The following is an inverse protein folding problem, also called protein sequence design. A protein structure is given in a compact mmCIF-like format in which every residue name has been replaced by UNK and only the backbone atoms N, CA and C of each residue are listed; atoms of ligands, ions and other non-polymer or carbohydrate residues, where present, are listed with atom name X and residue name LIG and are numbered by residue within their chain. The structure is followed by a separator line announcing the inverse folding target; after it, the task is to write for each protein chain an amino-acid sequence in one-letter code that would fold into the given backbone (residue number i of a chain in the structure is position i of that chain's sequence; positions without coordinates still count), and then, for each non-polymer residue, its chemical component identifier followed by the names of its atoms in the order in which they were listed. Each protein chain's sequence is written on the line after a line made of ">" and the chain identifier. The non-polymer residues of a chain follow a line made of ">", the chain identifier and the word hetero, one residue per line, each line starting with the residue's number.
data_IF_939097892558
#
_entry.id   IF_939097892558
#
_cell.length_a   1.000
_cell.length_b   1.000
_cell.length_c   1.000
_cell.angle_alpha   90.00
_cell.angle_beta   90.00
_cell.angle_gamma   90.00
#
_symmetry.space_group_name_H-M   'P 1'
#
loop_
_entity.id
_entity.type
_entity.pdbx_description
1 polymer ?
#
# COMPACT_ATOMS: atom_id res chain seq x y z
N UNK A 1 9.61 -2.75 -10.74
CA UNK A 1 9.05 -3.61 -11.99
C UNK A 1 9.61 -4.94 -12.15
N UNK A 2 8.38 -6.07 -12.37
CA UNK A 2 8.62 -7.18 -12.39
C UNK A 2 9.80 -7.85 -12.68
N UNK A 3 10.35 -9.24 -12.57
CA UNK A 3 11.47 -9.86 -12.84
C UNK A 3 11.67 -10.29 -14.34
N UNK A 4 10.26 -10.37 -15.27
CA UNK A 4 10.15 -11.44 -16.13
C UNK A 4 10.75 -10.20 -17.61
N UNK A 5 10.43 -8.64 -16.68
CA UNK A 5 10.65 -7.33 -17.78
C UNK A 5 12.08 -6.84 -17.42
N UNK A 6 12.98 -7.74 -16.35
CA UNK A 6 14.20 -7.38 -16.51
C UNK A 6 14.57 -6.42 -14.83
N UNK A 7 13.61 -6.11 -14.12
CA UNK A 7 13.99 -5.81 -12.99
C UNK A 7 14.00 -6.77 -11.76
N UNK A 8 14.02 -6.31 -10.20
CA UNK A 8 14.35 -7.42 -9.37
C UNK A 8 13.13 -7.29 -8.56
N UNK A 9 11.86 -6.59 -8.44
CA UNK A 9 11.03 -6.57 -7.91
C UNK A 9 11.19 -6.54 -6.30
N UNK A 10 12.18 -6.01 -6.04
CA UNK A 10 13.16 -6.46 -4.71
C UNK A 10 12.36 -4.36 -4.05
N UNK A 11 11.60 -3.37 -4.44
CA UNK A 11 10.50 -3.21 -3.43
C UNK A 11 9.38 -3.29 -3.84
N UNK A 12 8.55 -3.57 -2.49
CA UNK A 12 7.11 -3.91 -2.70
C UNK A 12 6.28 -3.22 -1.78
N UNK A 13 4.90 -2.88 -2.01
CA UNK A 13 4.31 -2.42 -0.91
C UNK A 13 3.70 -3.30 0.21
N UNK A 14 3.82 -3.27 1.45
CA UNK A 14 3.09 -4.16 2.28
C UNK A 14 2.05 -5.13 1.96
N UNK A 15 1.35 -5.78 2.79
CA UNK A 15 -0.07 -6.76 2.72
C UNK A 15 -0.89 -5.84 3.60
N UNK A 16 -0.30 -4.57 4.35
CA UNK A 16 -0.74 -3.81 5.49
C UNK A 16 -1.12 -2.64 4.62
N UNK A 17 -0.71 -2.28 3.51
CA UNK A 17 -1.01 -1.25 2.51
C UNK A 17 -1.97 -1.60 1.70
N UNK A 18 -1.70 -2.62 1.26
CA UNK A 18 -2.74 -3.26 -0.30
C UNK A 18 -4.20 -3.55 1.07
N UNK A 19 -4.13 -3.68 1.92
CA UNK A 19 -5.78 -3.63 2.59
C UNK A 19 -6.41 -2.89 3.22
N UNK A 20 -5.43 -1.77 3.01
CA UNK A 20 -6.04 0.30 3.34
C UNK A 20 -6.87 0.52 2.29
N UNK A 21 -6.92 -0.11 0.98
CA UNK A 21 -7.84 0.45 -0.06
C UNK A 21 -9.28 -0.14 0.45
N UNK A 22 -10.14 0.93 -0.01
CA UNK A 22 -11.36 0.56 0.80
C UNK A 22 -12.15 -0.33 -0.37
N UNK A 23 -13.36 -1.26 -0.08
CA UNK A 23 -13.79 -1.57 -1.27
C UNK A 23 -15.01 -0.47 -2.21
N UNK A 24 -15.37 -0.66 -3.41
CA UNK A 24 -16.11 -0.02 -3.65
C UNK A 24 -17.78 0.45 -3.15
N UNK A 25 -17.38 -0.08 -2.02
CA UNK A 25 -18.72 0.43 -1.48
C UNK A 25 -18.62 1.89 -0.35
N UNK A 26 -17.18 1.47 -0.28
CA UNK A 26 -16.16 2.31 0.81
C UNK A 26 -16.43 1.77 1.89
N UNK A 27 -16.34 0.76 2.34
CA UNK A 27 -15.98 0.26 3.51
C UNK A 27 -14.69 -0.68 3.45
N UNK A 28 -14.01 -1.08 4.65
CA UNK A 28 -12.84 -1.98 4.61
C UNK A 28 -12.92 -3.14 4.45
N UNK A 29 -11.69 -3.88 3.89
CA UNK A 29 -12.37 -5.03 3.39
C UNK A 29 -12.58 -6.49 4.73
N UNK A 30 -12.78 -5.56 5.60
CA UNK A 30 -12.80 -6.65 6.70
C UNK A 30 -14.62 -6.48 7.57
N UNK A 31 -15.31 -5.59 6.86
CA UNK A 31 -16.57 -4.83 6.92
C UNK A 31 -17.24 -5.33 5.79
N UNK A 32 -16.71 -5.09 4.39
CA UNK A 32 -17.18 -5.25 3.30
C UNK A 32 -18.17 -6.45 2.95
N UNK A 33 -19.09 -6.86 2.60
CA UNK A 33 -19.41 -8.25 1.80
C UNK A 33 -19.04 -8.38 0.23
N UNK A 34 -18.70 -7.29 -0.15
CA UNK A 34 -18.06 -7.07 -1.14
C UNK A 34 -16.78 -7.83 -1.64
N UNK A 35 -15.80 -7.68 -0.52
CA UNK A 35 -14.82 -8.55 -0.54
C UNK A 35 -14.14 -9.75 -0.79
N UNK A 36 -13.95 -10.39 -1.76
CA UNK A 36 -13.63 -11.86 -1.60
C UNK A 36 -11.54 -12.03 -1.55
N UNK A 37 -10.74 -12.71 -0.21
CA UNK A 37 -9.49 -12.42 -0.54
C UNK A 37 -9.24 -13.97 -1.43
N UNK A 38 -10.04 -14.52 -2.30
CA UNK A 38 -9.52 -15.40 -3.65
C UNK A 38 -9.69 -14.69 -4.84
N UNK A 39 -10.32 -13.29 -4.72
CA UNK A 39 -10.10 -12.63 -5.55
C UNK A 39 -9.52 -11.20 -5.38
N UNK A 40 -8.76 -10.80 -4.43
CA UNK A 40 -8.17 -9.75 -3.29
C UNK A 40 -8.14 -8.27 -4.37
N UNK A 41 -8.08 -8.27 -5.38
CA UNK A 41 -8.30 -6.72 -6.68
C UNK A 41 -9.78 -6.64 -7.09
N UNK A 42 -10.42 -7.62 -6.64
CA UNK A 42 -11.68 -7.11 -7.20
C UNK A 42 -12.85 -6.24 -6.56
N UNK A 43 -13.86 -5.71 -7.00
CA UNK A 43 -14.85 -5.00 -5.71
C UNK A 43 -13.73 -3.64 -4.81
N UNK A 44 -12.57 -3.40 -5.37
CA UNK A 44 -11.58 -2.03 -4.61
C UNK A 44 -11.59 -1.30 -5.33
N UNK A 45 -11.33 0.15 -4.31
CA UNK A 45 -11.38 1.43 -4.88
C UNK A 45 -9.92 1.43 -5.81
N UNK A 46 -10.17 2.52 -7.25
CA UNK A 46 -9.21 1.87 -8.66
C UNK A 46 -7.98 2.57 -8.18
N UNK A 47 -7.88 3.19 -7.13
CA UNK A 47 -6.59 3.67 -7.00
C UNK A 47 -5.48 2.24 -6.73
N UNK A 48 -6.15 1.27 -6.33
CA UNK A 48 -5.42 -0.42 -5.50
C UNK A 48 -4.80 -0.77 -6.81
N UNK A 49 -5.63 -1.04 -7.87
CA UNK A 49 -4.93 -1.67 -9.23
C UNK A 49 -4.21 -0.74 -9.98
N UNK A 50 -4.33 0.70 -10.08
CA UNK A 50 -3.55 1.74 -9.82
C UNK A 50 -2.56 1.75 -9.25
N UNK A 51 -2.43 1.74 -8.20
CA UNK A 51 -0.65 2.11 -7.25
C UNK A 51 0.01 0.63 -7.13
N UNK A 52 -0.72 -0.80 -6.99
CA UNK A 52 0.03 -1.95 -6.76
C UNK A 52 -0.88 -2.88 -8.10
N UNK A 53 0.03 -3.40 -8.81
CA UNK A 53 -0.06 -4.10 -9.88
C UNK A 53 -0.04 -5.61 -9.62
N UNK A 54 -1.80 -5.94 -10.66
CA UNK A 54 -3.25 -6.60 -10.05
C UNK A 54 -2.30 -7.70 -10.92
N UNK A 55 -2.69 -9.23 -10.19
CA UNK A 55 -2.40 -10.36 -10.88
C UNK A 55 -2.91 -11.23 -12.29
N UNK A 56 -2.43 -11.12 -12.99
CA UNK A 56 -3.02 -12.36 -14.07
C UNK A 56 -2.97 -11.35 -15.06
N UNK A 57 -2.72 -9.96 -15.16
CA UNK A 57 -2.66 -9.17 -16.14
C UNK A 57 -1.08 -8.85 -16.83
N UNK A 58 -1.26 -8.12 -18.37
CA UNK A 58 -0.15 -7.86 -18.92
C UNK A 58 0.56 -6.79 -17.93
N UNK A 59 1.87 -6.57 -18.11
CA UNK A 59 2.75 -5.50 -17.56
C UNK A 59 3.89 -5.16 -18.21
N UNK A 60 4.30 -4.29 -18.55
CA UNK A 60 5.59 -3.93 -19.48
C UNK A 60 5.88 -5.70 -20.20
N UNK A 61 4.88 -6.02 -20.72
CA UNK A 61 4.95 -6.92 -22.27
C UNK A 61 4.86 -8.52 -21.75
N UNK A 62 4.93 -8.55 -20.65
CA UNK A 62 4.62 -9.78 -19.73
C UNK A 62 3.39 -9.87 -18.60
N UNK A 63 2.83 -11.25 -18.68
CA UNK A 63 1.89 -11.47 -17.70
C UNK A 63 2.57 -11.35 -16.01
N UNK A 64 1.77 -10.50 -15.30
CA UNK A 64 2.34 -10.79 -13.58
C UNK A 64 1.90 -11.51 -12.97
N UNK A 65 2.57 -12.68 -12.28
CA UNK A 65 1.70 -13.93 -12.26
C UNK A 65 2.82 -14.74 -10.73
N UNK A 66 2.38 -14.30 -9.38
CA UNK A 66 3.24 -14.40 -8.48
C UNK A 66 2.52 -16.14 -7.69
N UNK A 67 1.43 -16.50 -8.34
CA UNK A 67 1.28 -17.57 -7.64
C UNK A 67 2.27 -19.28 -7.91
N UNK A 68 2.44 -19.53 -7.11
CA UNK A 68 3.36 -20.89 -7.00
C UNK A 68 3.23 -21.65 -7.89
N UNK A 69 1.98 -21.98 -8.74
CA UNK A 69 1.45 -23.13 -9.61
C UNK A 69 2.04 -22.31 -11.36
N UNK A 70 2.09 -21.38 -11.35
CA UNK A 70 2.40 -20.65 -12.69
C UNK A 70 3.65 -20.56 -12.79
N UNK A 71 4.39 -21.78 -13.46
CA UNK A 71 5.55 -21.58 -13.97
C UNK A 71 6.01 -20.91 -15.25
N UNK A 72 5.21 -20.91 -15.97
CA UNK A 72 5.28 -19.98 -17.14
C UNK A 72 4.26 -19.10 -17.45
N UNK A 73 4.24 -17.73 -17.98
CA UNK A 73 3.43 -16.48 -18.26
C UNK A 73 3.62 -17.04 -19.64
N UNK A 74 2.79 -15.74 -20.52
CA UNK A 74 2.83 -15.48 -21.84
C UNK A 74 3.86 -14.02 -21.69
N UNK A 75 4.69 -13.77 -22.60
CA UNK A 75 5.70 -13.23 -23.44
C UNK A 75 5.11 -12.17 -24.08
N UNK A 76 4.12 -10.95 -24.09
CA UNK A 76 3.64 -10.40 -25.35
C UNK A 76 4.01 -10.06 -25.96
N UNK A 77 5.50 -9.97 -26.21
CA UNK A 77 6.56 -9.46 -27.32
C UNK A 77 6.99 -10.50 -27.97
N UNK A 78 6.99 -11.58 -27.78
CA UNK A 78 7.08 -12.62 -28.70
C UNK A 78 5.96 -13.39 -29.06
N UNK A 79 4.71 -13.14 -28.36
CA UNK A 79 3.82 -13.95 -28.44
C UNK A 79 3.93 -15.53 -27.83
N UNK A 80 4.73 -15.93 -27.08
CA UNK A 80 5.02 -17.12 -26.81
C UNK A 80 5.35 -17.26 -24.66
N UNK A 81 4.85 -18.24 -24.51
CA UNK A 81 4.91 -18.83 -23.26
C UNK A 81 6.60 -19.10 -22.77
N UNK A 82 6.82 -18.26 -21.96
CA UNK A 82 8.23 -18.43 -21.15
C UNK A 82 8.48 -18.79 -19.65
N UNK A 83 9.57 -19.26 -19.12
CA UNK A 83 9.43 -19.37 -17.50
C UNK A 83 9.03 -17.98 -17.14
N UNK A 84 8.50 -18.33 -15.65
CA UNK A 84 8.28 -17.29 -14.78
C UNK A 84 8.66 -16.39 -13.97
N UNK A 85 9.65 -15.61 -13.52
CA UNK A 85 10.78 -15.47 -13.04
C UNK A 85 10.03 -14.35 -11.49
N UNK A 86 8.71 -14.20 -11.99
CA UNK A 86 7.89 -13.33 -11.23
C UNK A 86 7.15 -14.22 -9.63
N UNK A 87 7.33 -15.88 -10.05
CA UNK A 87 7.13 -17.04 -8.49
C UNK A 87 8.23 -17.25 -8.46
N UNK A 88 7.96 -17.52 -6.93
CA UNK A 88 9.23 -17.93 -5.90
C UNK A 88 9.83 -19.43 -6.44
N UNK A 89 8.33 -20.25 -6.53
CA UNK A 89 8.88 -21.77 -7.55
C UNK A 89 10.16 -21.65 -8.70
N UNK A 90 10.26 -20.47 -9.03
CA UNK A 90 11.44 -20.72 -10.41
C UNK A 90 12.53 -19.37 -10.04
N UNK A 91 12.33 -18.92 -9.29
CA UNK A 91 12.87 -17.49 -8.41
C UNK A 91 13.12 -17.84 -7.39
N UNK A 92 13.95 -17.68 -6.42
CA UNK A 92 13.29 -17.36 -5.51
C UNK A 92 13.94 -16.57 -4.54
N UNK A 93 14.01 -15.58 -4.82
CA UNK A 93 14.28 -13.89 -4.83
C UNK A 93 13.08 -13.26 -5.69
N UNK A 94 12.79 -13.88 -6.13
CA UNK A 94 11.16 -13.13 -6.54
C UNK A 94 9.88 -12.55 -5.38
N UNK A 95 9.11 -11.96 -5.47
CA UNK A 95 8.75 -10.96 -4.44
C UNK A 95 7.77 -11.71 -3.64
N UNK A 96 8.45 -12.04 -1.80
CA UNK A 96 7.92 -12.57 -0.92
C UNK A 96 6.47 -12.33 -0.55
N UNK A 97 6.16 -11.38 -0.77
CA UNK A 97 4.75 -11.03 -0.29
C UNK A 97 3.73 -11.07 -1.96
N UNK A 98 4.59 -11.57 -3.17
CA UNK A 98 3.56 -11.25 -4.30
C UNK A 98 3.42 -10.15 -4.67
N UNK A 99 3.36 -8.87 -3.91
CA UNK A 99 3.18 -7.47 -4.65
C UNK A 99 4.02 -6.73 -5.41
N UNK A 100 3.98 -6.10 -6.11
CA UNK A 100 4.81 -5.08 -7.00
C UNK A 100 3.83 -3.78 -7.14
N UNK A 101 4.66 -2.69 -7.33
CA UNK A 101 4.31 -1.58 -7.40
C UNK A 101 3.94 -1.42 -9.46
N UNK A 102 2.73 -0.73 -9.21
CA UNK A 102 2.63 -0.12 -10.70
C UNK A 102 2.83 1.27 -10.68
N UNK A 103 2.42 2.24 -9.72
CA UNK A 103 2.33 3.37 -9.63
C UNK A 103 4.21 3.96 -9.97
N UNK A 104 3.93 4.31 -10.61
CA UNK A 104 5.43 5.33 -11.53
C UNK A 104 6.31 4.81 -12.25
N UNK A 105 5.64 3.55 -12.54
CA UNK A 105 6.12 2.63 -13.44
C UNK A 105 5.45 2.90 -14.80
N UNK A 106 6.08 3.03 -16.16
CA UNK A 106 5.82 3.58 -17.28
C UNK A 106 6.47 2.63 -18.28
N UNK A 107 5.90 1.95 -19.48
CA UNK A 107 6.24 0.59 -19.92
C UNK A 107 7.66 1.35 -21.06
N UNK A 108 7.46 2.50 -20.86
CA UNK A 108 8.77 3.29 -22.01
C UNK A 108 10.09 3.29 -21.42
N UNK A 109 9.86 3.03 -20.17
CA UNK A 109 11.41 2.80 -19.59
C UNK A 109 11.78 1.49 -20.00
N UNK A 110 11.26 0.35 -20.77
CA UNK A 110 11.94 -0.69 -21.67
C UNK A 110 12.02 0.07 -22.57
N UNK A 111 12.19 0.99 -23.69
CA UNK A 111 12.53 1.36 -24.58
C UNK A 111 13.61 2.38 -24.52
N UNK A 112 13.71 2.66 -23.36
CA UNK A 112 15.38 4.04 -23.11
C UNK A 112 16.11 3.14 -22.25
N UNK A 113 16.08 1.87 -22.32
CA UNK A 113 17.19 0.88 -21.45
C UNK A 113 17.23 1.32 -19.86
N UNK A 114 15.73 1.46 -19.51
CA UNK A 114 15.76 2.21 -17.98
C UNK A 114 15.88 3.59 -17.85
N UNK A 115 16.33 4.01 -18.60
CA UNK A 115 17.09 5.36 -18.54
C UNK A 115 15.02 6.27 -18.52
N UNK A 116 14.57 6.93 -17.55
CA UNK A 116 13.74 7.29 -17.62
C UNK A 116 13.42 8.64 -16.95
N UNK A 117 13.25 9.54 -16.92
CA UNK A 117 13.14 11.01 -16.64
C UNK A 117 11.35 11.50 -16.12
N UNK A 118 10.89 10.56 -14.87
CA UNK A 118 9.79 10.77 -14.14
C UNK A 118 10.07 12.38 -13.58
N UNK A 119 8.92 13.02 -14.08
CA UNK A 119 8.28 14.19 -12.98
C UNK A 119 8.43 13.79 -11.19
N UNK A 120 9.03 14.58 -10.27
CA UNK A 120 9.40 14.33 -8.99
C UNK A 120 8.25 15.45 -8.64
N UNK A 121 7.12 15.05 -8.47
CA UNK A 121 6.07 15.63 -7.25
C UNK A 121 6.16 15.75 -5.96
N UNK A 122 6.92 16.96 -5.51
CA UNK A 122 6.23 17.37 -4.49
C UNK A 122 5.45 17.89 -4.07
N UNK A 123 4.58 18.50 -4.67
CA UNK A 123 2.46 19.04 -4.08
C UNK A 123 2.34 18.75 -5.65
N UNK A 124 1.08 18.40 -4.85
CA UNK A 124 -0.14 17.80 -6.07
C UNK A 124 -1.52 18.79 -5.40
N UNK A 125 -2.28 19.19 -5.99
CA UNK A 125 -3.87 19.42 -5.50
C UNK A 125 -4.38 18.69 -4.28
N UNK A 126 -4.55 17.01 -5.16
CA UNK A 126 -5.27 16.45 -3.81
C UNK A 126 -4.13 16.64 -2.51
N UNK A 127 -3.27 16.89 -2.50
CA UNK A 127 -2.20 17.01 -1.27
C UNK A 127 -2.93 18.43 -0.24
N UNK A 128 -3.23 19.51 -0.97
CA UNK A 128 -3.87 20.66 -0.70
C UNK A 128 -5.46 20.37 0.05
N UNK A 129 -6.08 19.83 -1.30
CA UNK A 129 -7.69 19.77 -0.26
C UNK A 129 -7.56 19.09 0.77
N UNK A 130 -6.67 17.86 0.69
CA UNK A 130 -6.89 16.61 2.39
C UNK A 130 -5.54 17.25 3.25
N UNK A 131 -4.88 18.12 2.81
CA UNK A 131 -4.64 19.31 3.49
C UNK A 131 -5.36 20.31 4.48
N UNK A 132 -6.44 20.92 3.78
CA UNK A 132 -7.05 21.90 3.96
C UNK A 132 -8.14 21.17 5.00
N UNK A 133 -8.56 20.07 4.79
CA UNK A 133 -9.57 18.90 4.97
C UNK A 133 -9.11 18.57 6.65
N UNK A 134 -8.00 18.01 6.35
CA UNK A 134 -7.50 17.80 7.80
C UNK A 134 -7.23 19.02 8.88
N UNK A 135 -6.62 20.32 8.46
CA UNK A 135 -6.90 21.49 9.06
C UNK A 135 -8.15 21.66 9.67
N UNK A 136 -9.39 21.58 9.20
CA UNK A 136 -10.44 22.27 9.46
C UNK A 136 -11.31 20.94 10.45
N UNK A 137 -10.95 19.91 9.98
CA UNK A 137 -11.28 18.68 11.51
C UNK A 137 -10.65 18.50 12.21
N UNK A 138 -9.63 18.88 12.18
CA UNK A 138 -8.68 19.09 13.82
C UNK A 138 -9.41 20.80 14.07
N UNK A 139 -9.67 21.35 13.65
CA UNK A 139 -10.26 22.97 14.52
C UNK A 139 -11.53 22.59 14.58
N UNK A 140 -11.76 21.31 14.61
CA UNK A 140 -13.64 21.24 14.92
C UNK A 140 -14.42 22.64 14.13
N UNK A 141 -14.01 23.12 12.59
CA UNK A 141 -14.55 23.70 11.72
C UNK A 141 -15.18 22.85 10.89
N UNK A 142 -16.06 22.12 10.66
CA UNK A 142 -16.46 21.06 10.08
C UNK A 142 -17.62 21.57 9.36
N UNK A 143 -17.49 21.97 8.37
CA UNK A 143 -18.93 22.21 7.21
C UNK A 143 -18.63 21.59 5.77
N UNK A 144 -19.75 21.95 4.93
CA UNK A 144 -19.95 21.07 3.56
C UNK A 144 -18.36 21.21 2.44
N UNK A 145 -17.58 22.34 3.35
CA UNK A 145 -16.17 22.42 1.99
C UNK A 145 -15.27 21.83 2.21
N UNK A 146 -15.26 20.86 3.69
CA UNK A 146 -14.63 19.68 4.15
C UNK A 146 -14.43 18.05 3.54
N UNK A 147 -16.16 17.93 3.50
CA UNK A 147 -16.81 17.01 2.93
C UNK A 147 -16.20 16.75 1.13
N UNK A 148 -16.57 17.77 0.75
CA UNK A 148 -16.01 18.47 -1.08
C UNK A 148 -14.55 18.16 -1.12
N UNK A 149 -14.05 18.65 -0.34
CA UNK A 149 -12.31 18.17 -0.42
C UNK A 149 -12.36 17.11 -0.55
N UNK A 150 -12.52 16.34 0.28
CA UNK A 150 -12.22 14.69 0.63
C UNK A 150 -13.10 13.98 -0.55
N UNK A 151 -14.12 14.52 -0.95
CA UNK A 151 -14.86 13.83 -2.26
C UNK A 151 -14.40 14.15 -3.41
N UNK A 152 -14.02 15.24 -3.91
CA UNK A 152 -13.34 15.39 -5.36
C UNK A 152 -11.87 14.84 -5.63
N UNK A 153 -11.50 14.31 -4.38
CA UNK A 153 -9.84 13.22 -4.65
C UNK A 153 -10.78 12.02 -4.76
N UNK A 154 -11.86 11.23 -4.12
CA UNK A 154 -12.28 10.54 -4.11
C UNK A 154 -12.68 10.18 -5.25
N UNK A 155 -13.93 11.03 -5.99
CA UNK A 155 -14.45 10.91 -7.22
C UNK A 155 -13.88 11.03 -8.56
N UNK A 156 -12.48 11.26 -8.09
CA UNK A 156 -11.56 11.41 -9.08
C UNK A 156 -11.29 10.56 -9.50
N UNK A 157 -10.29 9.67 -8.41
CA UNK A 157 -10.17 8.14 -8.41
C UNK A 157 -11.45 7.27 -8.67
N UNK A 158 -12.64 7.48 -9.22
CA UNK A 158 -13.26 6.69 -9.96
C UNK A 158 -13.66 7.55 -11.44
N UNK A 159 -13.15 8.49 -11.52
CA UNK A 159 -13.69 9.05 -12.89
C UNK A 159 -14.73 9.86 -13.17
N UNK A 160 -15.44 10.40 -11.90
CA UNK A 160 -16.54 11.27 -12.09
C UNK A 160 -16.86 11.97 -11.62
N UNK A 161 -17.66 13.32 -11.27
CA UNK A 161 -17.84 14.49 -10.87
C UNK A 161 -18.10 13.99 -9.19
N UNK A 162 -17.68 14.97 -8.57
CA UNK A 162 -17.78 14.69 -6.90
C UNK A 162 -19.19 15.09 -6.29
N UNK A 163 -20.11 15.78 -7.64
CA UNK A 163 -21.17 16.07 -7.10
C UNK A 163 -22.02 14.43 -7.64
N UNK A 164 -21.62 13.54 -7.90
CA UNK A 164 -22.41 12.17 -8.56
C UNK A 164 -22.28 11.46 -7.09
N UNK A 165 -22.42 11.78 -6.57
CA UNK A 165 -22.52 11.00 -4.69
C UNK A 165 -22.52 9.85 -4.70
N UNK A 166 -24.01 9.15 -5.35
CA UNK A 166 -24.00 7.61 -6.22
C UNK A 166 -23.26 7.08 -6.45
N UNK A 167 -22.37 7.58 -7.43
CA UNK A 167 -21.06 7.05 -8.22
C UNK A 167 -19.77 6.25 -7.78
N UNK A 168 -19.60 7.11 -6.37
CA UNK A 168 -18.34 6.83 -5.66
C UNK A 168 -18.93 6.22 -4.35
N UNK A 169 -17.86 6.24 -3.15
CA UNK A 169 -18.73 6.06 -1.83
C UNK A 169 -18.29 7.35 -1.33
N UNK A 170 -19.08 8.68 -1.48
CA UNK A 170 -19.14 9.70 -1.03
C UNK A 170 -18.83 9.56 0.70
N UNK A 171 -18.17 10.61 1.41
CA UNK A 171 -17.94 10.78 2.80
C UNK A 171 -19.05 11.72 2.75
N UNK A 172 -20.42 11.14 3.87
CA UNK A 172 -21.41 12.17 4.15
C UNK A 172 -21.27 12.50 5.93
N UNK A 173 -20.38 12.17 6.54
CA UNK A 173 -20.23 12.04 7.80
C UNK A 173 -19.69 13.63 8.65
N UNK A 174 -20.41 14.10 9.51
CA UNK A 174 -20.15 15.28 10.12
C UNK A 174 -19.38 15.10 11.14
N UNK A 175 -19.12 14.05 11.58
CA UNK A 175 -18.95 13.72 12.67
C UNK A 175 -17.37 13.29 13.03
N UNK A 176 -16.67 14.25 13.78
CA UNK A 176 -15.10 14.85 13.77
C UNK A 176 -13.94 13.13 13.91
N UNK A 177 -14.50 13.07 14.98
CA UNK A 177 -14.04 11.14 14.86
C UNK A 177 -13.75 10.42 13.50
N UNK A 178 -14.68 9.99 13.31
CA UNK A 178 -14.81 9.17 11.93
C UNK A 178 -14.31 10.60 10.93
N UNK A 179 -14.86 11.35 10.72
CA UNK A 179 -13.49 12.44 9.56
C UNK A 179 -12.33 12.36 9.67
N UNK A 180 -11.69 12.42 10.92
CA UNK A 180 -10.31 12.37 11.52
C UNK A 180 -9.86 10.62 10.39
N UNK A 181 -10.61 9.84 10.91
CA UNK A 181 -10.03 8.45 10.71
C UNK A 181 -10.28 8.28 9.09
N UNK A 182 -11.59 8.78 8.19
CA UNK A 182 -11.60 9.17 6.78
C UNK A 182 -10.54 9.18 6.54
N UNK A 183 -9.80 10.53 7.08
CA UNK A 183 -8.53 11.87 6.03
C UNK A 183 -7.76 10.96 6.11
N UNK A 184 -7.57 10.18 7.01
CA UNK A 184 -6.12 9.19 7.61
C UNK A 184 -6.10 8.21 5.99
N UNK A 185 -6.96 7.51 6.28
CA UNK A 185 -7.62 7.02 4.95
C UNK A 185 -6.96 7.18 3.69
N UNK A 186 -7.63 8.33 3.36
CA UNK A 186 -7.90 8.53 2.22
C UNK A 186 -5.95 9.06 1.88
N UNK A 187 -5.44 9.99 2.51
CA UNK A 187 -4.17 10.23 2.56
C UNK A 187 -3.33 9.08 2.30
N UNK A 188 -3.29 8.26 3.20
CA UNK A 188 -2.75 6.24 3.29
C UNK A 188 -2.87 5.61 1.36
N UNK A 189 -4.05 5.83 1.15
CA UNK A 189 -4.06 5.26 -0.18
C UNK A 189 -3.87 6.45 -1.55
N UNK A 190 -4.02 7.85 -1.44
CA UNK A 190 -3.87 8.44 -2.35
C UNK A 190 -2.45 9.01 -2.56
N UNK A 191 -1.87 9.06 -1.52
CA UNK A 191 -0.41 9.69 -1.43
C UNK A 191 0.60 7.75 -1.35
N UNK A 192 0.01 6.83 -1.60
CA UNK A 192 0.65 5.35 -1.52
C UNK A 192 1.89 5.59 -2.39
N UNK A 193 3.36 5.64 -1.68
CA UNK A 193 4.30 5.61 -2.82
C UNK A 193 5.15 6.85 -3.34
N UNK A 194 4.22 7.74 -2.56
CA UNK A 194 4.77 9.67 -2.26
C UNK A 194 5.00 10.01 -1.47
N UNK A 195 6.10 8.89 -0.63
CA UNK A 195 7.00 9.81 0.65
C UNK A 195 6.18 10.19 1.36
N UNK A 196 4.67 10.47 1.83
CA UNK A 196 4.01 10.98 2.88
C UNK A 196 4.02 9.64 4.31
N UNK A 197 3.67 8.57 3.66
CA UNK A 197 3.53 8.14 4.91
C UNK A 197 4.27 8.07 6.35
N UNK A 198 5.59 8.14 6.23
CA UNK A 198 6.49 8.10 7.04
C UNK A 198 6.41 9.53 7.97
N UNK A 199 5.73 10.67 7.25
CA UNK A 199 5.57 11.83 8.00
C UNK A 199 4.49 12.45 8.58
N UNK A 200 3.78 11.34 8.34
CA UNK A 200 1.95 11.59 8.34
C UNK A 200 2.00 10.77 9.81
N UNK A 201 2.58 9.31 9.74
CA UNK A 201 2.60 8.61 11.07
C UNK A 201 3.32 9.39 11.93
N UNK A 202 4.51 10.04 11.73
CA UNK A 202 5.38 10.85 12.92
C UNK A 202 4.55 11.72 13.87
N UNK A 203 3.80 13.01 12.91
CA UNK A 203 3.16 13.83 12.74
C UNK A 203 1.59 13.19 13.73
N UNK A 204 0.88 12.39 13.63
CA UNK A 204 0.13 11.92 14.29
C UNK A 204 0.39 11.03 15.44
N UNK A 205 1.47 10.89 15.95
CA UNK A 205 2.03 9.98 16.81
C UNK A 205 1.64 8.74 16.79
N UNK A 206 1.39 7.83 15.80
CA UNK A 206 0.99 6.72 15.36
C UNK A 206 2.08 5.58 15.03
N UNK A 207 3.37 6.39 14.92
CA UNK A 207 4.48 5.77 14.50
C UNK A 207 5.35 4.63 15.16
N UNK A 208 4.89 4.61 16.56
CA UNK A 208 5.13 3.51 17.79
C UNK A 208 4.28 2.71 17.75
N UNK A 209 3.09 2.38 16.93
CA UNK A 209 2.09 1.11 16.73
C UNK A 209 2.48 0.71 15.56
N UNK A 210 2.32 1.51 14.39
CA UNK A 210 2.23 0.97 13.18
C UNK A 210 3.76 0.67 12.50
N UNK A 211 5.07 0.99 13.13
CA UNK A 211 6.19 0.94 13.04
C UNK A 211 6.44 -0.40 13.88
N UNK A 212 5.96 -1.21 14.92
CA UNK A 212 6.32 -2.13 15.54
C UNK A 212 5.10 -3.40 15.07
N UNK A 213 4.34 -3.51 14.16
CA UNK A 213 4.10 -3.93 13.52
C UNK A 213 4.85 -5.04 12.37
N UNK A 214 4.69 -6.33 12.20
CA UNK A 214 5.56 -7.21 11.43
C UNK A 214 5.15 -6.79 10.28
N UNK A 215 5.70 -7.09 9.28
CA UNK A 215 5.51 -7.07 7.98
C UNK A 215 5.40 -9.05 7.47
N UNK A 216 4.46 -9.35 7.12
CA UNK A 216 3.93 -10.43 6.93
C UNK A 216 3.98 -10.72 5.18
N UNK A 217 4.32 -12.08 4.88
CA UNK A 217 4.31 -12.18 3.39
C UNK A 217 3.78 -14.09 3.04
N UNK A 218 3.60 -14.69 1.64
CA UNK A 218 3.68 -15.89 1.21
C UNK A 218 4.59 -16.84 2.24
N UNK A 219 4.21 -18.02 1.97
CA UNK A 219 4.94 -19.05 2.89
C UNK A 219 6.06 -19.68 1.45
N UNK A 220 7.16 -20.38 1.98
CA UNK A 220 7.81 -20.30 0.94
C UNK A 220 6.95 -21.62 0.00
N UNK A 221 7.36 -22.02 -1.24
CA UNK A 221 6.62 -22.82 -2.42
C UNK A 221 5.68 -24.01 -2.03
N UNK A 222 7.02 -25.21 -1.08
CA UNK A 222 6.26 -26.42 -0.92
C UNK A 222 5.41 -26.10 0.12
N UNK A 223 5.33 -24.93 1.27
CA UNK A 223 4.48 -24.81 2.43
C UNK A 223 3.22 -24.08 1.64
N UNK A 224 3.48 -23.21 0.95
CA UNK A 224 1.96 -22.67 0.54
C UNK A 224 1.36 -23.20 -0.70
N UNK A 225 2.03 -23.90 -1.02
CA UNK A 225 0.93 -25.15 -1.95
C UNK A 225 0.68 -25.99 -0.97
N UNK A 226 0.55 -26.83 0.35
CA UNK A 226 0.35 -27.93 0.73
C UNK A 226 -0.79 -27.13 2.04
N UNK A 227 -0.05 -26.10 2.28
CA UNK A 227 -1.47 -25.23 3.13
C UNK A 227 -2.38 -24.44 3.00
N UNK A 228 -1.75 -23.97 1.64
CA UNK A 228 -2.70 -22.89 1.04
C UNK A 228 -3.43 -23.27 -0.21
N UNK A 229 -2.39 -23.20 -1.68
CA UNK A 229 -3.31 -23.09 -2.44
C UNK A 229 -3.98 -24.70 -2.68
N UNK A 230 -3.56 -25.88 -2.19
CA UNK A 230 -4.39 -27.10 -2.52
C UNK A 230 -5.65 -26.94 -1.47
N UNK A 231 -6.11 -26.14 -0.86
CA UNK A 231 -6.79 -25.91 -0.51
C UNK A 231 -8.29 -25.17 -0.77
N UNK A 232 -7.75 -24.81 -2.02
CA UNK A 232 -8.48 -23.70 -3.03
C UNK A 232 -8.16 -22.26 -2.47
N UNK A 233 -7.02 -22.01 -1.61
CA UNK A 233 -7.04 -20.34 -1.00
C UNK A 233 -5.76 -19.89 -2.22
N UNK A 234 -6.00 -18.54 -2.58
CA UNK A 234 -4.86 -17.77 -2.94
C UNK A 234 -5.67 -15.92 -2.92
N UNK A 235 -5.00 -15.45 -1.90
CA UNK A 235 -3.80 -15.41 -2.37
C UNK A 235 -3.48 -14.70 -0.46
N UNK A 236 -5.00 -14.34 -0.08
CA UNK A 236 -4.92 -14.26 1.40
C UNK A 236 -5.71 -15.54 1.81
N UNK A 237 -5.50 -16.27 3.31
CA UNK A 237 -5.85 -17.12 3.26
C UNK A 237 -7.22 -16.91 4.16
N UNK A 238 -7.16 -16.12 4.92
CA UNK A 238 -8.19 -15.41 5.61
C UNK A 238 -8.53 -13.57 5.53
N UNK A 239 -9.54 -12.84 6.12
CA UNK A 239 -9.40 -11.30 5.90
C UNK A 239 -8.88 -10.67 7.03
N UNK A 240 -7.79 -10.23 7.32
CA UNK A 240 -6.94 -9.54 8.58
C UNK A 240 -8.30 -8.31 8.80
N UNK A 241 -8.63 -8.37 10.42
CA UNK A 241 -9.21 -7.37 10.79
C UNK A 241 -8.12 -6.09 10.62
N UNK A 242 -8.85 -5.17 10.43
CA UNK A 242 -8.21 -3.92 10.32
C UNK A 242 -8.62 -2.82 11.66
N UNK A 243 -7.79 -2.06 12.37
CA UNK A 243 -8.19 -1.45 13.27
C UNK A 243 -8.63 -0.16 13.39
N UNK A 244 -8.81 0.88 14.17
CA UNK A 244 -9.39 2.21 13.84
C UNK A 244 -8.28 3.41 12.59
N UNK A 245 -6.98 3.00 13.10
CA UNK A 245 -5.96 3.42 12.64
C UNK A 245 -5.56 2.76 11.03
N UNK A 246 -6.23 1.84 10.57
CA UNK A 246 -6.48 1.16 9.40
C UNK A 246 -5.15 0.35 9.70
N UNK A 247 -4.75 -0.08 10.52
CA UNK A 247 -3.36 -1.27 10.57
C UNK A 247 -4.39 -2.34 10.32
N UNK A 248 -4.23 -3.49 9.47
CA UNK A 248 -4.41 -4.66 9.57
C UNK A 248 -3.11 -5.45 10.19
N UNK A 249 -4.46 -6.35 10.87
CA UNK A 249 -3.67 -7.47 11.99
C UNK A 249 -3.64 -8.66 11.20
N UNK A 250 -2.54 -9.19 10.87
CA UNK A 250 -2.19 -10.60 10.69
C UNK A 250 -1.93 -11.50 11.71
N UNK A 251 -1.35 -11.19 12.59
CA UNK A 251 -1.17 -12.24 13.96
C UNK A 251 -1.76 -13.46 13.88
N UNK A 252 -2.85 -13.65 13.40
CA UNK A 252 -4.49 -14.80 13.32
C UNK A 252 -3.78 -15.96 12.40
N UNK A 253 -3.58 -15.26 11.28
CA UNK A 253 -3.06 -16.02 10.21
C UNK A 253 -1.48 -16.66 10.30
N UNK A 254 -0.88 -15.61 10.60
CA UNK A 254 0.54 -16.23 10.99
C UNK A 254 0.67 -17.21 12.58
N UNK A 255 -0.54 -17.26 13.18
CA UNK A 255 -0.43 -18.08 14.23
C UNK A 255 -0.74 -19.53 14.10
N UNK A 256 -1.42 -19.41 12.89
CA UNK A 256 -2.23 -20.81 12.39
C UNK A 256 -1.44 -21.12 11.38
N UNK A 257 0.42 -20.69 11.17
CA UNK A 257 1.23 -20.91 10.40
C UNK A 257 0.65 -20.71 8.52
N UNK A 258 -0.14 -19.91 8.38
CA UNK A 258 -1.15 -19.67 6.95
C UNK A 258 0.17 -19.25 6.27
N UNK A 259 1.10 -18.03 7.08
CA UNK A 259 2.13 -16.89 6.45
C UNK A 259 2.87 -16.83 6.96
N UNK A 260 3.55 -16.36 6.65
CA UNK A 260 5.20 -15.92 7.22
C UNK A 260 5.51 -14.34 7.75
N UNK A 261 6.38 -14.32 8.38
CA UNK A 261 6.91 -12.81 9.14
C UNK A 261 8.02 -12.77 7.97
N UNK A 262 7.94 -11.38 7.44
CA UNK A 262 9.56 -11.22 6.02
C UNK A 262 10.26 -10.00 6.97
N UNK A 263 9.37 -9.62 7.82
CA UNK A 263 10.79 -8.69 8.35
C UNK A 263 10.05 -8.11 10.12
N UNK A 264 10.50 -8.02 10.81
CA UNK A 264 10.35 -6.93 12.34
C UNK A 264 10.96 -5.85 12.13
N UNK A 265 9.90 -4.63 12.13
CA UNK A 265 10.34 -3.52 12.55
C UNK A 265 10.64 -2.78 13.64
N UNK A 266 10.98 -2.25 14.80
CA UNK A 266 11.10 -1.90 15.77
C UNK A 266 11.34 -0.05 15.62
N UNK A 267 10.18 0.01 16.69
CA UNK A 267 10.21 1.75 16.99
C UNK A 267 9.68 2.17 18.21
N UNK A 268 10.99 2.60 18.65
CA UNK A 268 11.50 3.00 20.37
C UNK A 268 11.13 4.73 20.55
N UNK A 269 9.52 5.10 20.87
CA UNK A 269 8.99 6.12 21.25
C UNK A 269 9.42 7.09 22.13
N UNK A 270 10.40 6.52 22.67
CA UNK A 270 11.21 7.66 23.40
C UNK A 270 12.14 8.44 22.72
N UNK A 271 12.56 8.30 21.49
CA UNK A 271 13.83 8.62 21.27
C UNK A 271 13.52 9.05 19.22
N UNK A 272 12.78 7.82 18.66
CA UNK A 272 12.51 7.46 17.21
C UNK A 272 11.69 8.86 16.78
N UNK A 273 11.05 8.93 17.59
CA UNK A 273 9.98 10.56 16.75
C UNK A 273 10.83 11.52 16.36
N UNK A 274 12.13 11.21 16.66
CA UNK A 274 12.72 12.77 15.67
C UNK A 274 14.28 11.51 15.66
N UNK A 275 15.03 12.21 14.83
CA UNK A 275 16.21 12.21 14.37
C UNK A 275 17.46 12.22 14.90
N UNK A 276 18.48 11.55 15.50
CA UNK A 276 19.34 11.37 15.84
C UNK A 276 20.13 13.02 14.74
N UNK A 277 20.73 14.16 15.78
CA UNK A 277 21.28 15.12 15.42
C UNK A 277 23.04 14.26 15.31
N UNK A 278 23.64 14.70 13.79
CA UNK A 278 24.69 13.78 13.64
C UNK A 278 26.33 14.03 14.47
N UNK A 279 26.35 12.87 14.90
CA UNK A 279 28.05 12.94 15.80
C UNK A 279 28.60 14.17 15.76
N UNK A 280 28.89 14.21 14.28
CA UNK A 280 29.93 14.99 14.20
C UNK A 280 29.49 16.31 14.41
N UNK A 281 28.88 17.10 14.06
CA UNK A 281 27.72 18.23 14.53
C UNK A 281 27.77 18.48 16.11
N UNK A 282 27.23 17.75 16.82
CA UNK A 282 27.38 17.61 18.21
C UNK A 282 28.50 17.85 18.80
N UNK A 283 30.09 17.60 17.78
CA UNK A 283 31.18 17.12 18.70
C UNK A 283 32.17 18.29 18.32
N UNK A 284 31.20 19.08 17.19
CA UNK A 284 31.72 20.36 17.05
C UNK A 284 31.38 21.77 17.23
N UNK A 285 29.92 21.82 16.99
CA UNK A 285 29.39 22.95 17.87
C UNK A 285 28.62 22.99 19.15
N UNK A 286 29.45 23.33 19.84
CA UNK A 286 28.75 23.51 21.48
C UNK A 286 27.98 24.02 22.16
N UNK A 287 27.10 24.49 20.93
CA UNK A 287 25.53 25.17 20.72
C UNK A 287 24.46 24.33 20.44
N UNK A 288 25.28 22.79 20.13
CA UNK A 288 24.25 21.99 19.63
C UNK A 288 23.91 21.15 20.86
N UNK A 289 22.55 20.95 21.30
CA UNK A 289 21.95 19.58 22.06
C UNK A 289 21.28 18.52 21.37
N UNK A 290 21.73 17.17 21.84
CA UNK A 290 21.39 16.13 21.14
C UNK A 290 19.86 15.96 21.68
N UNK A 291 19.30 15.64 20.40
CA UNK A 291 17.60 14.91 20.71
C UNK A 291 17.26 13.95 21.77
N UNK A 292 16.36 13.97 22.34
CA UNK A 292 16.21 13.09 23.52
C UNK A 292 16.53 11.98 23.58
N UNK A 293 17.49 11.00 24.54
CA UNK A 293 17.49 9.80 23.95
C UNK A 293 18.38 9.03 23.08
N UNK A 294 19.22 9.86 22.60
CA UNK A 294 20.23 9.71 21.49
C UNK A 294 22.09 9.77 22.26
#
# INVERSE_FOLDING_TARGET
>A
VPRNAGGWGAWSPTWDLFSSFLCTDGLPIDESPLYNPQEPFKNRDPRCTETILEFGIPHLGYTYQPHPDTLEIMNFNTGRKQKNNDTRSNAQFASFNGLLWKKGVDITWLQNGWRADPAKILLRYADVLLMYAEAKIEQNSIDQSVLDAINKVRARAYGVSYTETGKYPAVTTMDQAKLRSIIRFERRMEFAFEGRRYMDIIRWRIAEKVLNLPNYGMLDPAELRTKIVNKGLWFFPETPPIDEDGAADFSIMYNKGLIKKVTQRSFDKNRQYLWPIPAKDILINSNLEQNPNY
#
